data_IF_487766694774
#
_entry.id   IF_487766694774
#
_cell.length_a   1.000
_cell.length_b   1.000
_cell.length_c   1.000
_cell.angle_alpha   90.00
_cell.angle_beta   90.00
_cell.angle_gamma   90.00
#
_symmetry.space_group_name_H-M   'P 1'
#
loop_
_entity.id
_entity.type
_entity.pdbx_description
1 polymer ?
#
# COMPACT_ATOMS: atom_id res chain seq x y z
N UNK A 1 -26.05 18.12 11.51
CA UNK A 1 -24.99 18.77 12.37
C UNK A 1 -24.42 17.34 12.96
N UNK A 2 -22.94 17.31 13.15
CA UNK A 2 -22.39 16.56 13.75
C UNK A 2 -22.79 16.19 15.02
N UNK A 3 -23.18 15.35 15.81
CA UNK A 3 -23.70 15.10 17.62
C UNK A 3 -22.34 15.36 18.25
N UNK A 4 -22.38 15.79 19.46
CA UNK A 4 -21.83 16.39 20.69
C UNK A 4 -21.10 15.51 20.75
N UNK A 5 -21.38 14.14 21.05
CA UNK A 5 -20.57 12.94 21.42
C UNK A 5 -19.64 12.26 20.13
N UNK A 6 -19.82 12.66 19.10
CA UNK A 6 -19.06 12.18 17.80
C UNK A 6 -17.84 12.58 18.49
N UNK A 7 -16.81 11.31 18.26
CA UNK A 7 -15.57 11.55 17.82
C UNK A 7 -14.91 13.06 17.39
N UNK A 8 -14.00 13.38 17.82
CA UNK A 8 -13.57 14.82 16.89
C UNK A 8 -12.65 14.56 15.71
N UNK A 9 -12.29 13.52 15.51
CA UNK A 9 -11.45 13.02 14.24
C UNK A 9 -11.69 11.66 14.19
N UNK A 10 -11.10 11.19 13.11
CA UNK A 10 -11.07 9.64 12.35
C UNK A 10 -10.62 9.72 11.27
N UNK A 11 -10.23 8.49 10.82
CA UNK A 11 -8.88 8.45 9.85
C UNK A 11 -9.82 7.44 8.48
N UNK A 12 -9.77 8.41 8.08
CA UNK A 12 -10.59 7.67 5.95
C UNK A 12 -9.45 7.15 5.17
N UNK A 13 -9.09 6.26 4.42
CA UNK A 13 -8.48 5.53 3.67
C UNK A 13 -9.19 5.84 2.11
N UNK A 14 -8.71 6.50 1.44
CA UNK A 14 -9.13 6.72 -0.12
C UNK A 14 -8.76 5.86 -1.15
N UNK A 15 -9.61 4.79 -1.85
CA UNK A 15 -8.90 4.43 -2.56
C UNK A 15 -9.82 4.59 -4.41
N UNK A 16 -9.19 6.03 -4.55
CA UNK A 16 -9.53 6.51 -5.89
C UNK A 16 -9.64 6.07 -7.04
N UNK A 17 -9.24 4.35 -7.30
CA UNK A 17 -9.03 4.05 -8.26
C UNK A 17 -9.60 2.47 -8.20
N UNK A 18 -10.28 2.37 -7.18
CA UNK A 18 -10.88 1.02 -6.74
C UNK A 18 -9.68 -0.26 -6.45
N UNK A 19 -9.96 -1.19 -6.88
CA UNK A 19 -9.30 -2.51 -6.80
C UNK A 19 -7.63 -2.39 -8.23
N UNK A 20 -8.27 -1.49 -9.37
CA UNK A 20 -7.40 -1.45 -10.37
C UNK A 20 -5.93 -1.31 -10.02
N UNK A 21 -4.68 -1.85 -10.29
CA UNK A 21 -3.64 -1.81 -10.26
C UNK A 21 -2.99 -2.21 -11.28
N UNK A 22 -1.64 -1.96 -11.54
CA UNK A 22 -0.67 -1.96 -12.48
C UNK A 22 0.12 -2.96 -12.31
N UNK A 23 -0.03 -3.95 -11.23
CA UNK A 23 0.75 -5.18 -11.23
C UNK A 23 -0.09 -6.25 -10.61
N UNK A 24 0.36 -7.35 -10.84
CA UNK A 24 -0.69 -8.40 -10.44
C UNK A 24 -0.02 -9.85 -9.07
N UNK A 25 0.60 -8.88 -7.81
CA UNK A 25 1.09 -9.53 -6.67
C UNK A 25 0.01 -10.74 -6.40
N UNK A 26 0.45 -11.88 -6.17
CA UNK A 26 -0.16 -13.27 -6.26
C UNK A 26 -0.74 -12.72 -4.81
N UNK A 27 -0.48 -12.65 -4.00
CA UNK A 27 -0.78 -12.70 -2.40
C UNK A 27 -2.19 -11.53 -2.50
N UNK A 28 -2.22 -10.94 -3.24
CA UNK A 28 -3.43 -9.17 -3.11
C UNK A 28 -5.08 -9.43 -2.94
N UNK A 29 -5.00 -9.65 -2.13
CA UNK A 29 -6.66 -9.98 -1.80
C UNK A 29 -7.35 -8.85 -1.93
N UNK A 30 -6.98 -7.46 -2.31
CA UNK A 30 -8.03 -6.21 -2.72
C UNK A 30 -8.26 -6.34 -4.71
N UNK A 31 -6.97 -7.06 -5.58
CA UNK A 31 -7.38 -7.17 -6.64
C UNK A 31 -8.81 -7.90 -7.04
N UNK A 32 -8.94 -8.79 -6.20
CA UNK A 32 -10.07 -10.02 -6.40
C UNK A 32 -11.73 -9.08 -6.38
N UNK A 33 -11.59 -7.38 -5.64
CA UNK A 33 -12.88 -6.59 -5.44
C UNK A 33 -12.94 -6.17 -6.42
N UNK A 34 -12.38 -6.45 -7.89
CA UNK A 34 -12.68 -5.91 -9.17
C UNK A 34 -14.29 -6.87 -9.44
N UNK A 35 -14.26 -8.02 -8.95
CA UNK A 35 -15.71 -8.98 -9.43
C UNK A 35 -17.03 -8.11 -8.58
N UNK A 36 -16.95 -7.40 -7.70
CA UNK A 36 -18.15 -6.98 -6.77
C UNK A 36 -18.30 -5.26 -7.94
N UNK A 37 -17.80 -5.20 -8.56
CA UNK A 37 -18.24 -4.01 -9.20
C UNK A 37 -18.25 -4.07 -11.42
N UNK A 38 -18.67 -4.94 -11.87
CA UNK A 38 -17.82 -6.14 -12.88
C UNK A 38 -18.06 -4.95 -14.63
N UNK A 39 -18.79 -3.78 -14.27
CA UNK A 39 -19.18 -3.23 -15.46
C UNK A 39 -18.80 -1.46 -15.09
N UNK A 40 -18.18 -1.62 -13.61
CA UNK A 40 -17.46 0.36 -13.52
C UNK A 40 -15.88 0.49 -13.68
N UNK A 41 -16.25 1.77 -14.33
CA UNK A 41 -14.50 2.18 -14.24
C UNK A 41 -14.16 3.04 -13.06
N UNK A 42 -14.02 1.97 -11.70
CA UNK A 42 -13.55 2.47 -10.68
C UNK A 42 -12.68 3.61 -10.28
N UNK A 43 -12.97 4.89 -10.68
CA UNK A 43 -12.13 5.96 -10.72
C UNK A 43 -13.03 7.07 -10.23
N UNK A 44 -12.78 7.78 -8.68
CA UNK A 44 -13.21 8.73 -8.21
C UNK A 44 -13.11 10.39 -9.64
N UNK A 45 -14.53 10.50 -9.45
CA UNK A 45 -14.31 11.94 -10.02
C UNK A 45 -14.26 13.08 -9.65
N UNK A 46 -13.55 14.17 -10.14
CA UNK A 46 -13.14 15.75 -9.74
C UNK A 46 -14.46 15.96 -8.72
N UNK A 47 -15.61 15.96 -9.17
CA UNK A 47 -16.70 16.55 -8.13
C UNK A 47 -17.00 15.51 -7.29
N UNK A 48 -16.46 14.26 -6.76
CA UNK A 48 -16.67 13.52 -5.63
C UNK A 48 -15.40 13.40 -4.92
N UNK A 49 -14.14 13.76 -5.68
CA UNK A 49 -12.97 14.03 -4.66
C UNK A 49 -13.22 15.81 -3.98
N UNK A 50 -13.89 16.62 -4.73
CA UNK A 50 -14.27 17.67 -4.04
C UNK A 50 -15.02 17.79 -2.78
N UNK A 51 -16.14 16.89 -3.05
CA UNK A 51 -17.34 16.55 -1.88
C UNK A 51 -16.39 15.34 -0.98
N UNK A 52 -15.70 14.80 -1.26
CA UNK A 52 -14.82 13.99 0.03
C UNK A 52 -14.00 14.47 0.70
N UNK A 53 -13.18 15.59 -0.20
CA UNK A 53 -12.09 16.43 1.01
C UNK A 53 -12.86 17.68 1.74
N UNK A 54 -13.47 17.96 1.04
CA UNK A 54 -14.43 18.97 1.72
C UNK A 54 -14.97 18.91 2.90
N UNK A 55 -15.81 17.52 2.59
CA UNK A 55 -16.68 16.68 4.10
C UNK A 55 -15.49 16.63 5.23
N UNK A 56 -13.96 15.65 4.51
CA UNK A 56 -13.14 15.55 5.59
C UNK A 56 -12.65 16.55 6.16
N UNK A 57 -12.55 17.87 5.76
CA UNK A 57 -11.84 18.95 6.34
C UNK A 57 -12.72 19.34 7.65
N UNK A 58 -14.54 19.61 6.95
CA UNK A 58 -15.53 20.35 7.37
C UNK A 58 -15.55 19.39 9.04
N UNK A 59 -15.48 18.46 8.68
CA UNK A 59 -15.63 17.22 9.78
C UNK A 59 -14.79 16.74 10.48
N UNK A 60 -13.35 17.27 10.55
CA UNK A 60 -12.54 17.30 11.93
C UNK A 60 -13.10 18.41 12.43
N UNK A 61 -12.86 18.17 13.81
CA UNK A 61 -12.41 18.81 14.81
C UNK A 61 -11.38 19.42 15.53
N UNK A 62 -10.51 18.55 15.18
CA UNK A 62 -9.48 19.01 15.55
C UNK A 62 -8.05 19.26 14.36
N UNK A 63 -6.82 20.03 14.58
CA UNK A 63 -6.12 20.50 13.81
C UNK A 63 -5.67 19.54 13.04
N UNK A 64 -5.34 18.13 13.40
CA UNK A 64 -4.24 17.53 12.62
C UNK A 64 -5.01 16.99 11.62
N UNK A 65 -5.10 17.06 10.52
CA UNK A 65 -6.34 16.22 8.97
C UNK A 65 -5.56 15.38 8.82
N UNK A 66 -5.37 14.04 8.29
CA UNK A 66 -5.05 12.95 7.18
C UNK A 66 -5.77 12.64 6.16
N UNK A 67 -5.36 13.05 4.45
CA UNK A 67 -5.65 12.75 3.46
C UNK A 67 -4.73 11.32 2.94
N UNK A 68 -5.61 10.50 3.39
CA UNK A 68 -5.09 9.07 2.52
C UNK A 68 -5.00 8.21 1.33
N UNK A 69 -4.06 8.27 0.84
CA UNK A 69 -4.18 7.59 -0.98
C UNK A 69 -3.85 6.05 -1.02
N UNK A 70 -4.98 5.18 -1.12
CA UNK A 70 -4.32 3.75 -1.12
C UNK A 70 -5.22 3.27 -2.30
N UNK A 71 -5.33 1.90 -2.36
CA UNK A 71 -6.35 1.91 -3.31
C UNK A 71 -5.27 -0.06 -4.16
N UNK A 72 -5.80 -0.25 -5.13
CA UNK A 72 -5.40 -1.17 -5.98
C UNK A 72 -3.94 -0.28 -6.36
N UNK A 73 -3.56 0.58 -7.19
CA UNK A 73 -2.36 1.28 -7.58
C UNK A 73 -2.83 2.77 -7.60
N UNK A 74 -2.69 3.77 -7.03
CA UNK A 74 -3.65 5.09 -6.83
C UNK A 74 -2.85 6.36 -7.82
N UNK A 75 -1.10 5.74 -8.25
CA UNK A 75 -0.56 6.80 -9.28
C UNK A 75 -0.89 6.55 -10.51
N UNK A 76 -2.06 5.49 -10.76
CA UNK A 76 -3.38 5.28 -12.28
C UNK A 76 -4.06 6.24 -11.88
N UNK A 77 -4.60 6.96 -10.78
CA UNK A 77 -4.68 8.30 -11.30
C UNK A 77 -4.24 9.36 -12.12
N UNK A 78 -3.22 9.14 -12.31
CA UNK A 78 -2.27 10.31 -12.76
C UNK A 78 -1.93 11.48 -11.77
N UNK A 79 -0.93 12.36 -12.08
CA UNK A 79 -0.75 13.52 -11.14
C UNK A 79 -1.29 14.58 -11.06
N UNK A 80 -1.96 14.80 -12.15
CA UNK A 80 -2.89 15.82 -12.20
C UNK A 80 -4.51 16.09 -11.34
N UNK A 81 -4.69 14.65 -11.23
CA UNK A 81 -5.79 14.37 -10.42
C UNK A 81 -5.26 14.69 -8.55
N UNK A 82 -3.91 14.51 -8.27
CA UNK A 82 -3.06 14.60 -7.40
C UNK A 82 -3.21 16.33 -6.75
N UNK A 83 -2.40 16.55 -7.67
CA UNK A 83 -2.81 18.37 -7.90
C UNK A 83 -3.90 18.88 -7.58
N UNK A 84 -4.64 18.75 -8.25
CA UNK A 84 -6.30 18.93 -7.90
C UNK A 84 -6.26 18.91 -6.27
N UNK A 85 -6.51 17.70 -5.83
CA UNK A 85 -6.70 16.74 -4.58
C UNK A 85 -6.09 18.42 -3.26
N UNK A 86 -4.59 18.58 -3.62
CA UNK A 86 -3.91 19.81 -2.72
C UNK A 86 -4.61 21.02 -3.06
N UNK A 87 -5.28 21.13 -4.11
CA UNK A 87 -5.56 22.68 -4.59
C UNK A 87 -7.22 22.85 -3.52
N UNK A 88 -8.15 21.68 -3.97
CA UNK A 88 -9.17 21.62 -3.35
C UNK A 88 -9.00 21.52 -1.53
N UNK A 89 -7.67 20.94 -1.26
CA UNK A 89 -7.62 21.12 0.52
C UNK A 89 -7.32 22.50 0.35
N UNK A 90 -6.38 23.31 0.03
CA UNK A 90 -6.19 24.62 0.37
C UNK A 90 -7.26 25.94 0.26
N UNK A 91 -8.62 24.86 -0.63
CA UNK A 91 -9.81 26.01 -1.03
C UNK A 91 -10.28 25.89 0.68
N UNK A 92 -10.45 24.59 1.36
CA UNK A 92 -11.40 23.97 2.21
C UNK A 92 -10.99 24.03 3.35
N UNK A 93 -9.52 24.15 3.59
CA UNK A 93 -8.78 23.76 5.02
C UNK A 93 -9.23 25.13 5.88
N UNK A 94 -9.25 24.88 7.34
CA UNK A 94 -9.68 26.06 8.27
C UNK A 94 -8.11 26.68 8.16
N UNK A 95 -8.41 27.99 9.15
CA UNK A 95 -6.86 28.48 9.37
C UNK A 95 -5.99 27.48 10.27
N UNK A 96 -6.49 26.67 10.95
CA UNK A 96 -5.88 26.14 12.04
C UNK A 96 -6.10 24.65 11.83
N UNK A 97 -6.30 24.17 10.23
CA UNK A 97 -5.93 22.87 9.85
C UNK A 97 -4.62 22.73 9.61
N UNK A 98 -3.95 21.73 10.12
CA UNK A 98 -2.56 21.40 9.46
C UNK A 98 -2.96 19.99 8.42
N UNK A 99 -2.71 19.99 7.15
CA UNK A 99 -3.25 18.83 6.35
C UNK A 99 -1.56 17.85 5.63
N UNK A 100 -1.93 16.58 6.04
CA UNK A 100 -1.05 15.64 6.23
C UNK A 100 -1.14 14.78 4.91
N UNK A 101 -1.01 14.71 4.06
CA UNK A 101 -0.84 13.85 2.59
C UNK A 101 -0.10 12.35 2.74
N UNK A 102 -1.04 11.32 2.58
CA UNK A 102 -0.18 10.17 2.87
C UNK A 102 -0.52 9.26 1.38
N UNK A 103 0.59 8.53 1.27
CA UNK A 103 0.01 8.09 -0.53
C UNK A 103 0.71 6.90 -0.30
N UNK A 104 -0.25 5.27 -0.33
CA UNK A 104 0.68 4.15 -0.55
C UNK A 104 0.87 3.81 -2.11
N UNK A 105 2.09 3.04 -2.13
CA UNK A 105 2.20 2.98 -3.88
C UNK A 105 2.88 1.27 -3.85
N UNK A 106 3.13 1.18 -4.97
CA UNK A 106 3.84 -0.19 -5.30
C UNK A 106 5.23 0.38 -6.04
N UNK A 107 4.99 1.93 -6.25
CA UNK A 107 6.65 2.71 -7.12
C UNK A 107 6.63 2.75 -8.16
N UNK A 108 6.04 1.68 -8.94
CA UNK A 108 6.57 1.16 -10.23
C UNK A 108 6.56 2.46 -11.49
N UNK A 109 5.34 3.46 -10.87
CA UNK A 109 5.18 4.83 -12.01
C UNK A 109 5.46 6.11 -11.21
N UNK A 110 6.60 6.09 -10.29
CA UNK A 110 7.40 7.31 -9.73
C UNK A 110 8.46 7.56 -10.55
N UNK A 111 8.88 8.65 -11.08
CA UNK A 111 9.45 9.15 -11.44
C UNK A 111 9.75 10.75 -11.24
N UNK A 112 10.26 11.92 -11.91
CA UNK A 112 10.71 12.98 -11.38
C UNK A 112 9.72 14.10 -11.08
N UNK A 113 8.40 14.17 -11.75
CA UNK A 113 7.89 15.07 -11.53
C UNK A 113 6.52 14.59 -10.57
N UNK A 114 6.34 13.22 -10.21
CA UNK A 114 5.94 12.56 -9.44
C UNK A 114 6.78 13.17 -7.55
N UNK A 115 7.76 12.70 -7.66
CA UNK A 115 8.75 12.92 -6.47
C UNK A 115 8.82 14.42 -6.23
N UNK A 116 9.13 15.40 -7.23
CA UNK A 116 8.94 16.87 -7.47
C UNK A 116 7.63 16.96 -6.38
N UNK A 117 6.51 16.77 -7.09
CA UNK A 117 4.88 17.38 -6.50
C UNK A 117 5.36 16.80 -4.70
N UNK A 118 5.38 15.59 -4.86
CA UNK A 118 5.65 15.11 -3.33
C UNK A 118 6.25 15.64 -2.43
N UNK A 119 7.99 15.76 -2.58
CA UNK A 119 8.79 16.73 -2.09
C UNK A 119 7.73 18.33 -1.79
N UNK A 120 7.22 19.06 -2.63
CA UNK A 120 6.80 20.38 -2.47
C UNK A 120 5.54 20.41 -1.90
N UNK A 121 4.62 19.48 -1.34
CA UNK A 121 3.58 19.54 -1.02
C UNK A 121 3.81 18.25 0.60
N UNK A 122 4.64 17.92 1.23
CA UNK A 122 5.24 17.35 2.21
C UNK A 122 4.61 16.30 2.17
N UNK A 123 4.45 15.28 0.99
CA UNK A 123 3.69 13.73 1.04
C UNK A 123 4.63 12.93 1.68
N UNK A 124 4.06 12.23 2.85
CA UNK A 124 4.44 11.03 2.67
C UNK A 124 4.17 9.50 2.59
N UNK A 125 5.46 9.00 2.07
CA UNK A 125 4.85 7.76 0.98
C UNK A 125 5.41 6.44 1.25
N UNK A 126 4.38 5.30 0.90
CA UNK A 126 4.46 4.49 1.74
C UNK A 126 4.72 3.34 0.41
N UNK A 127 5.93 2.92 0.72
CA UNK A 127 6.66 2.57 -0.56
C UNK A 127 6.63 0.56 -0.21
N UNK A 128 6.37 0.13 -1.30
CA UNK A 128 5.93 -1.24 -0.86
C UNK A 128 6.90 -2.19 -1.22
N UNK A 129 7.67 -2.88 -0.63
CA UNK A 129 9.00 -3.71 -1.33
C UNK A 129 8.57 -5.29 0.19
N UNK A 130 8.97 -6.28 -0.17
CA UNK A 130 8.96 -7.51 0.62
C UNK A 130 10.50 -7.89 0.86
N UNK A 131 11.72 -7.06 0.25
CA UNK A 131 12.92 -7.26 0.53
C UNK A 131 13.87 -7.87 -0.34
N UNK A 132 14.29 -8.29 -0.40
CA UNK A 132 15.61 -8.35 -1.58
C UNK A 132 14.88 -9.05 -2.98
N UNK A 133 15.75 -8.83 -4.08
CA UNK A 133 14.75 -9.38 -5.82
C UNK A 133 14.50 -10.74 -5.55
N UNK A 134 14.66 -11.59 -5.10
CA UNK A 134 14.65 -13.01 -4.78
C UNK A 134 13.16 -13.14 -4.38
N UNK A 135 13.27 -12.39 -2.90
CA UNK A 135 11.82 -12.23 -2.15
C UNK A 135 10.72 -11.06 -2.64
N UNK A 136 10.99 -11.03 -3.03
CA UNK A 136 10.47 -9.24 -3.30
C UNK A 136 9.47 -9.72 -5.15
N UNK A 137 10.49 -10.62 -5.85
CA UNK A 137 9.79 -11.41 -7.46
C UNK A 137 9.00 -12.19 -6.95
N UNK A 138 8.99 -13.01 -6.02
CA UNK A 138 8.51 -14.21 -5.54
C UNK A 138 6.68 -14.27 -5.53
N UNK A 139 6.83 -13.17 -5.52
CA UNK A 139 5.00 -12.78 -5.26
C UNK A 139 4.71 -11.67 -5.75
N UNK A 140 5.50 -10.05 -6.09
CA UNK A 140 5.12 -9.00 -6.53
C UNK A 140 5.65 -8.95 -8.02
N UNK A 141 4.25 -9.85 -8.43
CA UNK A 141 4.76 -9.88 -10.09
C UNK A 141 3.90 -8.78 -11.19
N UNK A 142 4.36 -8.27 -12.23
CA UNK A 142 3.50 -7.42 -12.81
C UNK A 142 2.43 -8.69 -13.80
N UNK A 143 1.31 -8.25 -14.65
CA UNK A 143 0.56 -9.02 -15.27
C UNK A 143 1.24 -9.86 -16.36
N UNK A 144 2.15 -9.87 -16.50
CA UNK A 144 2.88 -10.82 -17.46
C UNK A 144 4.10 -11.72 -17.08
N UNK A 145 3.45 -11.63 -15.61
CA UNK A 145 4.35 -12.84 -14.51
C UNK A 145 5.70 -12.02 -14.17
N UNK A 146 5.99 -11.60 -14.86
CA UNK A 146 7.63 -11.15 -14.35
C UNK A 146 7.81 -10.15 -13.35
N UNK A 147 8.98 -10.09 -12.54
CA UNK A 147 9.16 -9.90 -11.41
C UNK A 147 9.10 -8.08 -11.50
N UNK A 148 8.89 -7.35 -10.58
CA UNK A 148 8.69 -6.06 -10.47
C UNK A 148 10.10 -5.14 -9.62
N UNK A 149 10.80 -5.87 -8.95
CA UNK A 149 11.93 -5.47 -7.90
C UNK A 149 12.58 -3.95 -8.78
N UNK A 150 13.04 -4.00 -10.02
CA UNK A 150 14.15 -3.26 -10.68
C UNK A 150 13.16 -2.03 -10.87
N UNK A 151 11.57 -2.22 -10.90
CA UNK A 151 10.70 -0.98 -11.43
C UNK A 151 10.65 -0.01 -9.99
N UNK A 152 10.40 -1.23 -9.10
CA UNK A 152 10.10 -0.61 -7.75
C UNK A 152 11.59 0.15 -7.05
N UNK A 153 12.84 -0.43 -7.16
CA UNK A 153 14.23 0.46 -6.96
C UNK A 153 14.07 1.66 -7.94
N UNK A 154 14.01 1.81 -9.01
CA UNK A 154 13.89 2.70 -9.67
C UNK A 154 12.78 3.92 -9.58
N UNK A 155 11.45 3.40 -8.54
CA UNK A 155 10.89 4.55 -8.20
C UNK A 155 11.82 5.18 -6.48
N UNK A 156 12.22 3.79 -5.72
CA UNK A 156 12.62 4.49 -4.75
C UNK A 156 13.85 5.20 -4.75
N UNK A 157 14.67 4.87 -5.88
CA UNK A 157 16.04 6.18 -6.48
C UNK A 157 15.47 7.79 -6.43
N UNK A 158 14.13 7.56 -7.50
CA UNK A 158 13.36 8.80 -7.51
C UNK A 158 13.16 9.58 -6.05
N UNK A 159 12.71 9.16 -5.33
CA UNK A 159 12.26 8.88 -4.16
C UNK A 159 13.39 9.79 -3.46
N UNK A 160 14.55 9.08 -3.59
CA UNK A 160 15.93 9.28 -2.72
C UNK A 160 16.49 10.83 -3.53
N UNK A 161 16.38 10.69 -4.53
CA UNK A 161 16.65 12.11 -5.75
C UNK A 161 16.08 13.32 -5.33
N UNK A 162 15.06 13.28 -4.91
CA UNK A 162 13.98 13.81 -4.43
C UNK A 162 13.95 14.82 -2.65
N UNK A 163 14.63 13.54 -2.05
CA UNK A 163 14.21 13.51 -0.54
C UNK A 163 12.92 13.54 0.08
N UNK A 164 12.30 12.75 -0.73
CA UNK A 164 11.00 12.71 -0.40
C UNK A 164 10.70 12.10 0.88
N UNK A 165 10.04 11.82 1.77
CA UNK A 165 9.98 11.43 3.31
C UNK A 165 9.01 10.24 2.71
N UNK A 166 9.43 8.80 3.06
CA UNK A 166 8.99 7.47 2.89
C UNK A 166 9.04 6.31 4.03
N UNK A 167 8.00 5.61 3.95
CA UNK A 167 7.99 4.54 4.67
C UNK A 167 7.94 3.05 3.92
N UNK A 168 8.54 2.37 4.42
CA UNK A 168 8.65 0.43 3.57
C UNK A 168 7.32 0.18 4.36
N UNK A 169 6.49 -0.54 3.45
CA UNK A 169 5.51 -1.06 4.08
C UNK A 169 6.16 -2.53 3.44
N UNK A 170 6.53 -3.47 4.28
CA UNK A 170 6.43 -5.38 3.80
C UNK A 170 5.58 -5.99 4.05
N UNK A 171 5.30 -6.89 3.61
CA UNK A 171 4.23 -7.93 3.55
C UNK A 171 5.12 -9.50 4.00
N UNK A 172 4.76 -9.85 5.12
CA UNK A 172 5.51 -11.18 5.65
C UNK A 172 4.75 -12.48 4.92
N UNK A 173 5.50 -13.13 4.39
CA UNK A 173 4.89 -14.31 4.23
C UNK A 173 5.79 -15.48 3.36
N UNK A 174 5.43 -16.78 2.98
CA UNK A 174 6.38 -17.62 3.45
C UNK A 174 7.44 -17.50 2.34
N UNK A 175 7.64 -16.31 1.48
CA UNK A 175 8.86 -16.08 1.00
C UNK A 175 10.19 -15.63 2.01
N UNK A 176 9.46 -14.84 2.62
CA UNK A 176 10.27 -14.16 3.77
C UNK A 176 10.11 -14.75 5.26
N UNK A 177 9.88 -15.02 5.52
CA UNK A 177 9.58 -16.17 6.88
C UNK A 177 10.40 -16.36 8.02
N UNK A 178 11.69 -17.03 6.91
CA UNK A 178 12.64 -17.31 7.84
C UNK A 178 14.13 -16.48 7.13
N UNK A 179 13.42 -15.14 7.18
CA UNK A 179 14.72 -14.18 6.09
C UNK A 179 15.09 -12.85 7.10
N UNK A 180 14.16 -13.11 8.26
CA UNK A 180 13.60 -11.76 8.78
C UNK A 180 15.10 -10.50 8.86
N UNK A 181 15.67 -10.68 9.30
CA UNK A 181 17.19 -10.33 9.88
C UNK A 181 17.95 -9.84 8.34
N UNK A 182 17.54 -10.59 6.99
CA UNK A 182 18.35 -10.34 5.70
C UNK A 182 17.37 -9.37 5.40
N UNK A 183 15.84 -9.51 4.93
CA UNK A 183 15.13 -8.48 4.99
C UNK A 183 15.18 -7.53 5.51
N UNK A 184 15.52 -7.24 7.24
CA UNK A 184 15.37 -6.35 8.17
C UNK A 184 16.85 -5.46 7.43
N UNK A 185 18.01 -5.91 7.01
CA UNK A 185 19.32 -5.04 7.15
C UNK A 185 19.10 -4.71 5.37
N UNK A 186 18.37 -5.32 4.51
CA UNK A 186 18.09 -4.83 2.84
C UNK A 186 17.68 -3.27 3.17
N UNK A 187 16.47 -3.40 4.36
CA UNK A 187 15.53 -2.11 3.61
C UNK A 187 16.48 -1.00 4.83
N UNK A 188 16.64 -1.09 5.82
CA UNK A 188 17.63 -0.47 6.70
C UNK A 188 18.85 0.38 5.89
N UNK A 189 20.00 -0.89 5.55
CA UNK A 189 21.11 -0.38 5.18
C UNK A 189 20.89 -0.09 3.72
N UNK A 190 20.09 -1.04 2.56
CA UNK A 190 20.25 -0.39 0.87
C UNK A 190 19.03 0.58 1.17
N UNK A 191 18.44 0.26 1.29
CA UNK A 191 17.35 1.51 0.92
C UNK A 191 17.09 2.49 2.17
N UNK A 192 17.78 2.31 2.97
CA UNK A 192 17.74 3.79 4.05
C UNK A 192 16.31 4.15 4.22
N UNK A 193 15.82 3.61 5.01
CA UNK A 193 14.41 3.68 5.25
C UNK A 193 14.26 3.46 6.89
N UNK A 194 13.77 4.72 7.47
CA UNK A 194 13.62 4.83 9.19
C UNK A 194 12.52 4.00 9.52
N UNK A 195 11.50 3.55 9.12
CA UNK A 195 10.38 3.10 9.26
C UNK A 195 9.82 2.33 8.24
N UNK A 196 9.53 1.08 8.98
CA UNK A 196 9.30 -0.18 7.93
C UNK A 196 8.35 -0.77 9.02
N UNK A 197 6.85 -0.90 8.77
CA UNK A 197 5.65 -1.80 8.52
C UNK A 197 6.14 -3.43 8.07
N UNK A 198 5.59 -4.06 9.08
CA UNK A 198 5.52 -5.89 8.85
C UNK A 198 4.38 -6.08 8.67
N UNK A 199 3.62 -6.45 7.82
CA UNK A 199 2.12 -6.89 7.31
C UNK A 199 2.15 -8.56 7.24
N UNK A 200 1.76 -9.17 7.97
CA UNK A 200 1.77 -10.85 7.90
C UNK A 200 0.53 -10.87 7.03
N UNK A 201 0.70 -12.27 6.36
CA UNK A 201 -0.06 -12.54 5.36
C UNK A 201 -0.74 -13.94 5.95
N UNK A 202 -2.15 -14.02 6.47
CA UNK A 202 -3.09 -15.07 6.34
C UNK A 202 -4.10 -15.20 5.31
N UNK A 203 -4.38 -15.87 4.51
CA UNK A 203 -4.88 -16.27 3.24
C UNK A 203 -5.94 -17.54 3.57
N UNK A 204 -7.04 -17.18 3.91
CA UNK A 204 -7.67 -18.47 4.31
C UNK A 204 -8.75 -18.98 3.12
N UNK A 205 -8.66 -20.35 3.05
CA UNK A 205 -9.16 -21.09 1.57
C UNK A 205 -10.07 -21.89 2.05
N UNK A 206 -11.25 -22.64 1.61
CA UNK A 206 -12.34 -23.85 1.59
C UNK A 206 -11.07 -24.70 1.41
N UNK A 207 -11.69 -26.30 1.37
CA UNK A 207 -11.32 -27.14 0.33
C UNK A 207 -11.37 -26.76 -1.22
N UNK A 208 -12.41 -26.63 -1.25
CA UNK A 208 -12.74 -26.65 -2.94
C UNK A 208 -12.37 -24.97 -3.16
N UNK A 209 -11.84 -24.36 -2.69
CA UNK A 209 -11.20 -23.31 -3.03
C UNK A 209 -9.53 -23.23 -3.15
N UNK A 210 -9.10 -23.93 -1.96
CA UNK A 210 -7.99 -24.12 -1.64
C UNK A 210 -6.75 -23.93 -3.01
N UNK A 211 -6.98 -25.31 -4.18
CA UNK A 211 -6.16 -25.23 -5.27
C UNK A 211 -6.17 -23.70 -6.00
N UNK A 212 -6.95 -23.24 -6.31
CA UNK A 212 -7.24 -22.02 -7.15
C UNK A 212 -6.44 -20.63 -6.38
N UNK A 213 -6.85 -20.59 -4.93
CA UNK A 213 -6.29 -19.55 -4.22
C UNK A 213 -4.74 -20.02 -4.11
N UNK A 214 -4.13 -20.64 -4.26
CA UNK A 214 -2.40 -21.32 -4.18
C UNK A 214 -1.94 -20.67 -5.68
N UNK A 215 -2.79 -20.63 -6.70
CA UNK A 215 -2.54 -19.88 -8.13
C UNK A 215 -3.07 -18.41 -7.53
N UNK A 216 -3.17 -17.77 -7.14
CA UNK A 216 -3.40 -16.40 -6.77
C UNK A 216 -4.91 -15.80 -7.49
N UNK A 217 -5.95 -16.58 -6.89
CA UNK A 217 -7.47 -16.40 -6.88
C UNK A 217 -7.82 -16.82 -8.42
N UNK A 218 -6.82 -16.71 -9.38
CA UNK A 218 -7.34 -16.99 -10.97
C UNK A 218 -6.51 -18.25 -11.51
N UNK A 219 -7.04 -18.45 -13.01
CA UNK A 219 -6.89 -19.40 -13.38
C UNK A 219 -5.13 -19.18 -13.87
N UNK A 220 -4.87 -18.18 -14.42
CA UNK A 220 -4.50 -17.86 -15.31
C UNK A 220 -3.57 -16.63 -14.82
N UNK A 221 -2.53 -15.97 -14.75
CA UNK A 221 -1.68 -15.02 -14.59
C UNK A 221 -2.47 -13.97 -15.81
N UNK A 222 -2.94 -12.35 -14.51
CA UNK A 222 -4.37 -11.48 -15.17
C UNK A 222 -5.17 -11.66 -15.92
N UNK A 223 -5.47 -13.02 -15.29
CA UNK A 223 -7.29 -13.33 -15.69
C UNK A 223 -7.86 -12.66 -14.47
N UNK A 224 -9.12 -12.76 -14.34
CA UNK A 224 -10.11 -12.19 -13.31
C UNK A 224 -9.83 -13.16 -12.58
N UNK A 225 -9.74 -12.72 -10.84
CA UNK A 225 -9.24 -13.36 -9.57
C UNK A 225 -11.15 -13.85 -9.18
N UNK A 226 -11.25 -15.07 -8.57
CA UNK A 226 -12.59 -15.36 -7.79
C UNK A 226 -12.51 -13.88 -6.45
N UNK A 227 -13.51 -13.59 -6.24
CA UNK A 227 -13.48 -12.86 -5.06
C UNK A 227 -13.07 -13.38 -3.40
N UNK A 228 -11.98 -13.09 -3.51
CA UNK A 228 -11.55 -13.51 -1.71
C UNK A 228 -12.67 -12.72 -0.96
N UNK A 229 -13.12 -13.64 0.14
CA UNK A 229 -14.15 -13.60 1.14
C UNK A 229 -13.25 -13.85 2.69
N UNK A 230 -12.60 -14.25 2.99
CA UNK A 230 -11.43 -14.83 3.88
C UNK A 230 -12.40 -16.19 4.78
N UNK A 231 -13.07 -16.74 3.60
CA UNK A 231 -13.73 -17.96 4.43
C UNK A 231 -12.55 -19.48 4.52
N UNK A 232 -13.31 -20.47 5.26
CA UNK A 232 -12.58 -21.69 4.79
C UNK A 232 -11.83 -21.66 6.43
N UNK A 233 -11.01 -22.71 6.75
CA UNK A 233 -10.29 -22.86 7.89
C UNK A 233 -9.03 -23.63 7.12
N UNK A 234 -8.80 -23.90 6.28
CA UNK A 234 -7.71 -23.85 5.20
C UNK A 234 -6.79 -22.48 5.16
N UNK A 235 -5.31 -22.54 4.89
CA UNK A 235 -4.64 -21.41 4.59
C UNK A 235 -3.82 -21.81 3.34
N UNK A 236 -3.50 -20.60 2.19
CA UNK A 236 -2.51 -20.86 0.95
C UNK A 236 -1.19 -21.32 1.85
N UNK A 237 0.00 -21.89 0.40
CA UNK A 237 0.90 -21.92 0.71
C UNK A 237 1.22 -20.41 0.85
N UNK A 238 0.80 -19.47 0.63
CA UNK A 238 1.83 -17.87 0.76
C UNK A 238 1.22 -17.68 2.20
N UNK A 239 0.90 -17.89 3.40
CA UNK A 239 0.59 -17.87 4.21
C UNK A 239 1.64 -17.65 5.06
N UNK A 240 2.32 -16.42 6.13
CA UNK A 240 3.27 -16.91 6.91
C UNK A 240 2.54 -17.86 8.22
N UNK A 241 3.20 -18.92 9.10
CA UNK A 241 3.11 -19.73 10.35
C UNK A 241 3.54 -18.77 11.22
N UNK A 242 2.41 -18.64 12.36
CA UNK A 242 2.47 -17.89 13.17
C UNK A 242 3.43 -17.92 14.29
N UNK A 243 4.00 -19.09 14.41
CA UNK A 243 5.32 -19.21 14.95
C UNK A 243 6.96 -19.12 14.27
N UNK A 244 6.33 -18.78 12.80
CA UNK A 244 7.36 -17.94 11.81
C UNK A 244 7.49 -16.94 12.06
N UNK A 245 6.16 -16.08 11.97
CA UNK A 245 5.97 -14.86 12.06
C UNK A 245 6.81 -14.25 12.92
N UNK A 246 6.58 -15.06 14.69
CA UNK A 246 7.09 -14.97 15.77
C UNK A 246 9.02 -14.60 15.95
N UNK A 247 9.54 -15.58 15.00
CA UNK A 247 10.89 -15.39 14.55
C UNK A 247 11.27 -14.45 14.25
N UNK A 248 10.53 -14.65 12.90
CA UNK A 248 10.76 -13.32 12.41
C UNK A 248 10.80 -12.16 12.96
N UNK A 249 10.13 -11.53 14.02
CA UNK A 249 10.04 -10.55 14.54
C UNK A 249 11.15 -10.27 15.52
N UNK A 250 11.44 -11.78 16.17
CA UNK A 250 12.79 -11.98 17.18
C UNK A 250 14.02 -11.30 16.20
N UNK A 251 14.22 -12.03 15.12
CA UNK A 251 15.36 -12.04 14.40
C UNK A 251 15.99 -10.44 13.62
N UNK A 252 14.50 -9.76 13.84
CA UNK A 252 14.37 -8.37 13.33
C UNK A 252 14.85 -7.53 14.89
N UNK A 253 14.24 -8.09 15.55
CA UNK A 253 14.75 -7.31 17.34
C UNK A 253 15.86 -7.15 17.57
N UNK A 254 16.68 -8.53 17.43
CA UNK A 254 18.07 -8.76 17.70
C UNK A 254 18.87 -8.21 17.18
N UNK A 255 18.58 -7.60 15.70
CA UNK A 255 19.64 -6.98 14.99
C UNK A 255 19.20 -5.19 15.05
N UNK A 256 18.00 -5.08 15.17
CA UNK A 256 18.02 -3.38 15.69
C UNK A 256 18.09 -3.28 17.12
N UNK A 257 18.52 -3.83 18.21
CA UNK A 257 19.00 -3.91 19.32
C UNK A 257 20.48 -3.11 19.20
N UNK A 258 21.09 -4.43 18.68
CA UNK A 258 22.73 -4.37 18.68
C UNK A 258 23.14 -2.99 17.42
N UNK A 259 22.62 -2.44 16.68
CA UNK A 259 22.88 -1.76 15.58
C UNK A 259 22.15 -0.35 15.74
N UNK A 260 21.61 -0.11 16.39
CA UNK A 260 20.02 0.96 15.61
C UNK A 260 19.74 1.65 17.16
N UNK A 261 20.20 1.12 18.23
CA UNK A 261 20.09 1.92 19.55
C UNK A 261 21.06 1.61 20.73
#
# INVERSE_FOLDING_TARGET
DIPAAAPPCFHLLAKPCGSTCNIDCTYCFFLSKEALYPNEKSRMSMDTLEVYIKQLLESHRTPEVTVAWQGGEPSLMRLEFFKRSVEIVEKYRKPNQNVQHTFQTNGLLLDDDWCSFFKKHNFLIGLSVDGPREIHDKYRLDRNGNGTFDKVMKGWRYLQKHKVEFNILCTVNAANQYHGRDVYRFLRDEMKTNWIQFIPIVERATEETLEVANKGWSEQPGSKRLLYTQEGNLVTERTVGGKQYGQFLIDIFEEWVRKDV
#
